data_IF_160510003260
#
_entry.id   IF_160510003260
#
_cell.length_a   1.000
_cell.length_b   1.000
_cell.length_c   1.000
_cell.angle_alpha   90.00
_cell.angle_beta   90.00
_cell.angle_gamma   90.00
#
_symmetry.space_group_name_H-M   'P 1'
#
loop_
_entity.id
_entity.type
_entity.pdbx_description
1 polymer ?
#
# COMPACT_ATOMS: atom_id res chain seq x y z
N UNK A 1 32.86 35.01 -54.03
CA UNK A 1 32.53 35.19 -52.65
C UNK A 1 32.21 33.45 -52.41
N UNK A 2 32.59 33.16 -51.91
CA UNK A 2 32.28 32.78 -50.46
C UNK A 2 30.93 31.74 -50.39
N UNK A 3 30.76 30.40 -49.73
CA UNK A 3 31.54 29.37 -48.90
C UNK A 3 31.41 27.95 -48.69
N UNK A 4 31.96 27.15 -48.54
CA UNK A 4 32.10 25.85 -47.54
C UNK A 4 30.78 25.63 -47.00
N UNK A 5 30.42 24.28 -46.60
CA UNK A 5 29.78 23.98 -45.17
C UNK A 5 29.06 22.63 -45.91
N UNK A 6 29.21 21.58 -45.15
CA UNK A 6 29.72 20.79 -44.05
C UNK A 6 28.48 20.04 -43.51
N UNK A 7 28.06 18.43 -43.59
CA UNK A 7 27.46 17.72 -42.85
C UNK A 7 26.49 17.76 -41.23
N UNK A 8 25.90 17.40 -41.46
CA UNK A 8 25.30 16.41 -40.33
C UNK A 8 24.20 15.83 -40.09
N UNK A 9 24.61 14.46 -39.97
CA UNK A 9 23.52 13.51 -39.45
C UNK A 9 23.03 13.70 -37.89
N UNK A 10 21.57 13.37 -37.58
CA UNK A 10 21.33 13.02 -36.21
C UNK A 10 20.24 11.98 -36.59
N UNK A 11 20.44 11.04 -36.48
CA UNK A 11 19.99 9.54 -35.50
C UNK A 11 19.04 10.71 -34.55
N UNK A 12 17.47 10.10 -34.57
CA UNK A 12 16.77 10.23 -33.45
C UNK A 12 16.12 9.18 -33.41
N UNK A 13 16.67 8.19 -32.58
CA UNK A 13 16.29 7.15 -32.00
C UNK A 13 14.69 7.18 -32.14
N UNK A 14 13.62 5.95 -33.10
CA UNK A 14 12.25 5.91 -32.71
C UNK A 14 12.06 5.35 -30.62
N UNK A 15 12.22 6.01 -29.89
CA UNK A 15 11.99 5.93 -28.99
C UNK A 15 11.00 4.19 -28.82
N UNK A 16 12.33 3.31 -28.32
CA UNK A 16 10.96 2.11 -27.91
C UNK A 16 10.45 2.60 -26.23
N UNK A 17 9.61 2.92 -26.44
CA UNK A 17 8.76 3.76 -25.27
C UNK A 17 7.94 1.81 -24.86
N UNK A 18 8.95 0.92 -24.71
CA UNK A 18 7.79 -0.27 -24.02
C UNK A 18 7.55 0.34 -22.80
N UNK A 19 6.00 0.78 -22.85
CA UNK A 19 4.85 1.10 -21.64
C UNK A 19 5.31 0.06 -20.78
N UNK A 20 6.64 -0.11 -19.97
CA UNK A 20 6.10 -0.69 -18.64
C UNK A 20 4.91 -0.40 -18.05
N UNK A 21 4.26 -1.49 -18.25
CA UNK A 21 2.87 -1.96 -16.86
C UNK A 21 3.32 -1.18 -15.53
N UNK A 22 3.35 -0.21 -15.11
CA UNK A 22 3.80 0.26 -14.01
C UNK A 22 4.12 -0.63 -12.73
N UNK A 23 5.08 -0.81 -12.47
CA UNK A 23 5.11 -2.04 -11.32
C UNK A 23 5.04 -1.05 -10.13
N UNK A 24 4.10 -1.42 -8.97
CA UNK A 24 3.91 -1.03 -8.12
C UNK A 24 5.48 -0.17 -7.13
N UNK A 25 5.61 0.80 -7.43
CA UNK A 25 6.91 1.25 -6.96
C UNK A 25 6.90 1.49 -4.89
N UNK A 26 7.57 -0.14 -4.82
CA UNK A 26 7.42 -0.28 -3.44
C UNK A 26 8.63 0.59 -2.62
N UNK A 27 8.12 1.34 -1.44
CA UNK A 27 8.53 2.26 -0.82
C UNK A 27 8.72 1.83 0.37
N UNK A 28 9.50 2.17 1.31
CA UNK A 28 9.73 2.06 2.98
C UNK A 28 8.57 2.80 3.32
N UNK A 29 8.28 2.08 4.26
CA UNK A 29 6.63 2.68 5.07
C UNK A 29 7.26 2.06 6.50
N UNK A 30 6.64 3.07 7.79
CA UNK A 30 7.01 2.18 8.94
C UNK A 30 5.62 1.66 9.60
N UNK A 31 5.75 0.55 9.69
CA UNK A 31 4.48 0.23 10.92
C UNK A 31 3.80 0.70 11.38
N UNK A 32 2.66 1.33 11.84
CA UNK A 32 2.21 2.05 12.99
C UNK A 32 1.43 1.41 13.54
N UNK A 33 0.69 0.27 13.26
CA UNK A 33 -0.36 -0.59 14.02
C UNK A 33 -0.39 -1.73 13.33
N UNK A 34 -0.37 -2.61 13.97
CA UNK A 34 -0.68 -4.22 13.39
C UNK A 34 -1.99 -5.03 14.11
N UNK A 35 -2.67 -5.55 14.32
CA UNK A 35 -3.39 -6.77 14.78
C UNK A 35 -4.28 -7.54 13.72
N UNK A 36 -4.36 -8.59 14.29
CA UNK A 36 -5.30 -9.54 13.59
C UNK A 36 -6.40 -9.49 14.46
N UNK A 37 -8.25 -9.60 14.30
CA UNK A 37 -9.58 -9.63 14.71
C UNK A 37 -10.36 -10.27 13.79
N UNK A 38 -11.14 -10.91 14.95
CA UNK A 38 -12.84 -11.64 14.40
C UNK A 38 -13.55 -10.65 13.89
N UNK A 39 -13.95 -11.16 12.69
CA UNK A 39 -15.09 -10.51 12.17
C UNK A 39 -16.22 -11.13 11.57
N UNK A 40 -17.63 -10.84 12.05
CA UNK A 40 -19.08 -11.74 11.71
C UNK A 40 -19.06 -10.91 10.23
N UNK A 41 -19.27 -11.88 9.28
CA UNK A 41 -19.49 -11.43 8.06
C UNK A 41 -21.23 -11.33 7.85
N UNK A 42 -21.62 -10.37 7.48
CA UNK A 42 -23.39 -10.05 8.03
C UNK A 42 -24.09 -11.36 6.50
N UNK A 43 -25.14 -12.07 6.88
CA UNK A 43 -25.76 -13.10 6.60
C UNK A 43 -26.35 -12.10 5.17
N UNK A 44 -26.17 -12.77 4.13
CA UNK A 44 -27.16 -12.56 3.11
C UNK A 44 -28.36 -13.39 2.97
N UNK A 45 -29.49 -12.71 2.67
CA UNK A 45 -30.63 -13.45 1.96
C UNK A 45 -30.29 -13.23 0.31
N UNK A 46 -30.78 -14.58 -0.07
CA UNK A 46 -30.56 -14.33 -1.90
C UNK A 46 -31.88 -15.44 -2.32
N UNK A 47 -33.09 -14.88 -2.61
CA UNK A 47 -34.08 -15.82 -2.59
C UNK A 47 -34.65 -16.79 -1.33
N UNK A 48 -34.53 -16.15 -0.37
CA UNK A 48 -35.33 -16.89 0.65
C UNK A 48 -34.19 -17.70 1.28
N UNK A 49 -33.22 -17.91 0.69
CA UNK A 49 -32.37 -19.25 1.35
C UNK A 49 -31.41 -18.12 2.35
N UNK A 50 -31.21 -18.21 3.94
CA UNK A 50 -30.40 -17.58 4.62
C UNK A 50 -29.32 -18.13 4.64
N UNK A 51 -28.01 -17.69 4.10
CA UNK A 51 -26.70 -17.97 4.56
C UNK A 51 -26.25 -17.85 6.00
N UNK A 52 -25.97 -18.81 7.04
CA UNK A 52 -25.78 -18.52 7.93
C UNK A 52 -24.63 -17.05 8.47
N UNK A 53 -24.54 -16.48 9.41
CA UNK A 53 -23.25 -15.54 9.26
C UNK A 53 -21.97 -15.86 9.92
N UNK A 54 -21.23 -16.00 9.07
CA UNK A 54 -19.48 -16.75 8.70
C UNK A 54 -18.66 -15.44 9.78
N UNK A 55 -17.94 -15.90 10.47
CA UNK A 55 -17.33 -15.71 11.17
C UNK A 55 -15.87 -15.48 10.37
N UNK A 56 -14.91 -14.61 10.11
CA UNK A 56 -13.68 -14.30 9.45
C UNK A 56 -12.46 -13.82 10.09
N UNK A 57 -11.19 -14.16 9.81
CA UNK A 57 -10.15 -13.64 10.74
C UNK A 57 -9.60 -12.69 10.03
N UNK A 58 -9.53 -11.58 10.45
CA UNK A 58 -9.22 -10.28 9.43
C UNK A 58 -7.88 -10.08 10.11
N UNK A 59 -6.87 -9.82 8.61
CA UNK A 59 -5.71 -8.94 9.05
C UNK A 59 -5.76 -7.19 8.99
N UNK A 60 -5.03 -6.46 10.01
CA UNK A 60 -5.32 -5.15 9.65
C UNK A 60 -3.78 -4.75 9.89
N UNK A 61 -3.41 -3.52 9.22
CA UNK A 61 -2.03 -2.76 9.11
C UNK A 61 -2.26 -1.63 8.81
N UNK A 62 -1.63 -0.81 9.39
CA UNK A 62 -1.44 0.61 9.39
C UNK A 62 -0.53 1.02 8.93
N UNK A 63 0.55 1.41 8.38
CA UNK A 63 1.93 1.86 7.62
C UNK A 63 1.75 3.13 7.48
N UNK A 64 2.50 4.14 7.86
CA UNK A 64 3.27 5.43 7.53
C UNK A 64 4.02 5.08 6.41
N UNK A 65 3.44 6.21 4.82
CA UNK A 65 3.73 5.96 3.68
C UNK A 65 3.61 7.08 2.82
N UNK A 66 4.98 7.76 2.74
CA UNK A 66 4.96 8.95 2.05
C UNK A 66 4.36 10.25 3.18
N UNK A 67 4.13 9.84 4.23
CA UNK A 67 3.42 10.75 5.51
C UNK A 67 2.39 11.20 5.56
N UNK A 68 2.06 9.50 5.02
CA UNK A 68 -0.01 9.48 4.92
C UNK A 68 -0.13 7.95 5.54
N UNK A 69 -0.89 8.00 6.80
CA UNK A 69 -1.31 6.70 7.27
C UNK A 69 -2.52 5.96 6.60
N UNK A 70 -2.08 4.98 6.05
CA UNK A 70 -2.65 3.99 5.27
C UNK A 70 -2.98 2.64 5.90
N UNK A 71 -4.10 2.64 6.37
CA UNK A 71 -5.02 1.35 6.78
C UNK A 71 -5.59 0.33 5.64
N UNK A 72 -4.87 -0.97 5.74
CA UNK A 72 -5.14 -1.56 4.91
C UNK A 72 -6.06 -2.82 5.69
N UNK A 73 -7.18 -3.59 5.12
CA UNK A 73 -7.60 -5.07 5.55
C UNK A 73 -7.44 -5.83 4.72
N UNK A 74 -7.27 -7.28 4.98
CA UNK A 74 -7.51 -8.34 4.50
C UNK A 74 -7.54 -9.44 5.33
N UNK A 75 -8.58 -10.44 4.74
CA UNK A 75 -8.76 -12.15 5.57
C UNK A 75 -7.61 -12.92 4.58
N UNK A 76 -6.98 -13.18 5.27
CA UNK A 76 -6.06 -14.06 5.31
C UNK A 76 -6.42 -15.73 4.58
N UNK A 77 -6.17 -16.25 3.42
CA UNK A 77 -6.84 -17.54 2.29
C UNK A 77 -6.10 -18.40 2.80
N UNK A 78 -5.19 -18.61 3.32
CA UNK A 78 -4.47 -19.99 4.00
C UNK A 78 -4.10 -19.96 5.36
N UNK A 79 -3.29 -20.66 5.73
CA UNK A 79 -1.77 -20.41 6.72
C UNK A 79 -1.12 -19.86 6.33
N UNK A 80 -0.55 -20.06 5.02
CA UNK A 80 0.71 -19.56 4.20
C UNK A 80 0.64 -17.87 3.70
N UNK A 81 -0.25 -17.72 3.76
CA UNK A 81 -0.97 -16.24 3.26
C UNK A 81 -1.12 -15.63 4.29
N UNK A 82 0.43 -14.19 4.37
CA UNK A 82 0.67 -13.60 5.25
C UNK A 82 -0.78 -12.74 6.16
N UNK A 83 -0.17 -12.41 7.63
CA UNK A 83 -0.87 -11.93 8.40
C UNK A 83 -0.24 -10.80 8.93
N UNK A 84 -1.21 -10.01 9.47
CA UNK A 84 -0.85 -8.73 10.40
C UNK A 84 0.49 -8.85 10.98
N UNK A 85 0.53 -10.39 11.70
CA UNK A 85 1.80 -10.69 12.96
C UNK A 85 3.04 -10.37 12.23
N UNK A 86 2.86 -10.92 10.68
CA UNK A 86 4.29 -10.48 9.95
C UNK A 86 4.46 -9.46 9.95
N UNK A 87 4.04 -8.31 10.00
CA UNK A 87 4.20 -7.01 9.68
C UNK A 87 4.18 -6.11 11.30
N UNK A 88 5.13 -6.64 12.27
CA UNK A 88 5.23 -6.08 13.48
C UNK A 88 5.04 -4.50 13.57
N UNK A 89 4.69 -3.61 14.83
CA UNK A 89 4.82 -2.65 14.77
C UNK A 89 5.99 -2.23 15.10
N UNK A 90 6.54 -0.82 14.52
CA UNK A 90 7.32 -0.28 14.60
C UNK A 90 8.91 -0.80 13.84
N UNK A 91 8.57 -2.14 12.82
CA UNK A 91 9.24 -1.91 11.69
C UNK A 91 8.55 -1.55 10.37
N UNK A 92 9.87 -0.53 9.65
CA UNK A 92 10.04 -0.50 8.02
C UNK A 92 9.49 -1.79 7.19
N UNK A 93 8.73 -1.88 6.45
CA UNK A 93 8.02 -2.42 5.77
C UNK A 93 8.34 -2.03 3.99
N UNK A 94 8.26 -2.92 3.23
CA UNK A 94 8.08 -2.23 1.87
C UNK A 94 6.59 -2.10 1.20
N UNK A 95 6.62 -1.01 1.19
CA UNK A 95 4.93 -0.90 0.80
C UNK A 95 4.35 -0.08 -0.42
N UNK A 96 3.31 0.07 -1.05
CA UNK A 96 2.77 0.27 -2.48
C UNK A 96 1.22 0.70 -1.82
N UNK A 97 0.73 1.81 -2.31
CA UNK A 97 -0.77 2.24 -2.01
C UNK A 97 -0.82 2.40 -3.62
N UNK A 98 -2.33 1.43 -4.34
CA UNK A 98 -2.40 1.23 -5.34
C UNK A 98 -4.64 2.00 -6.01
N UNK A 99 -4.39 2.60 -6.28
CA UNK A 99 -6.33 3.16 -6.02
C UNK A 99 -6.62 2.38 -4.61
N UNK A 100 -6.98 1.72 -4.44
CA UNK A 100 -7.67 0.82 -2.96
C UNK A 100 -7.07 -0.07 -2.65
N UNK A 101 -5.92 -0.32 -2.47
CA UNK A 101 -5.06 -1.31 -2.43
C UNK A 101 -3.63 -0.70 -1.92
N UNK A 102 -3.41 -1.70 -0.74
CA UNK A 102 -2.02 -1.64 -0.11
C UNK A 102 -1.54 -2.78 0.27
N UNK A 103 -0.46 -2.62 -1.13
CA UNK A 103 0.45 -3.87 -1.11
C UNK A 103 1.66 -3.73 0.04
N UNK A 104 1.73 -4.85 0.70
CA UNK A 104 2.90 -5.02 1.48
C UNK A 104 3.92 -6.18 1.48
N UNK A 105 4.92 -5.90 1.29
CA UNK A 105 5.96 -6.93 0.75
C UNK A 105 6.32 -7.96 2.17
N UNK A 106 6.15 -9.01 1.85
CA UNK A 106 6.25 -10.00 2.97
C UNK A 106 7.68 -10.49 3.36
N UNK A 107 8.89 -10.96 4.26
CA UNK A 107 9.83 -11.08 4.40
C UNK A 107 10.15 -12.11 3.65
N UNK A 108 9.29 -13.02 3.02
CA UNK A 108 9.86 -14.42 2.04
C UNK A 108 9.51 -13.75 0.81
N UNK A 109 9.53 -12.37 0.07
CA UNK A 109 9.36 -11.86 -1.01
C UNK A 109 7.91 -11.78 -1.64
N UNK A 110 6.93 -12.62 -0.84
CA UNK A 110 5.32 -12.97 -1.37
C UNK A 110 5.08 -11.20 -1.12
N UNK A 111 3.54 -10.36 -1.89
CA UNK A 111 2.91 -9.65 -1.69
C UNK A 111 1.65 -9.64 -1.21
N UNK A 112 1.37 -9.13 -0.01
CA UNK A 112 0.08 -9.33 0.45
C UNK A 112 -1.09 -8.16 0.01
N UNK A 113 -2.02 -8.15 -0.33
CA UNK A 113 -2.30 -6.88 -0.95
C UNK A 113 -3.63 -7.21 0.04
N UNK A 114 -3.52 -5.53 0.73
CA UNK A 114 -4.65 -5.45 1.49
C UNK A 114 -5.71 -4.12 0.91
N UNK A 115 -7.13 -4.27 1.16
CA UNK A 115 -8.23 -3.14 1.08
C UNK A 115 -8.08 -2.09 1.34
N UNK A 116 -7.48 -0.96 1.21
CA UNK A 116 -7.51 0.01 2.00
C UNK A 116 -8.92 0.23 2.50
N UNK A 117 -9.04 0.99 3.76
CA UNK A 117 -10.23 1.34 4.23
C UNK A 117 -10.34 2.38 5.11
N UNK A 118 -8.78 3.30 5.34
CA UNK A 118 -8.58 4.38 6.05
C UNK A 118 -7.26 4.97 5.71
N UNK A 119 -7.34 6.07 5.27
CA UNK A 119 -6.50 7.16 4.86
C UNK A 119 -6.07 8.27 5.22
N UNK A 120 -5.39 8.62 6.12
CA UNK A 120 -5.48 9.93 7.06
C UNK A 120 -3.99 10.37 6.60
N UNK A 121 -3.94 11.89 5.97
CA UNK A 121 -2.65 12.57 6.29
C UNK A 121 -2.45 13.21 6.97
N UNK A 122 -0.65 12.60 7.89
CA UNK A 122 -0.30 12.98 8.77
C UNK A 122 -0.25 14.64 8.28
N UNK A 123 -0.91 15.52 9.15
CA UNK A 123 -0.89 17.56 8.99
C UNK A 123 0.76 16.98 10.18
N UNK A 124 1.58 17.54 9.31
CA UNK A 124 3.18 18.03 10.00
C UNK A 124 3.01 19.18 10.93
N UNK A 125 1.87 19.43 11.79
CA UNK A 125 1.38 20.29 12.40
C UNK A 125 0.96 20.28 14.10
N UNK A 126 0.90 18.72 14.65
CA UNK A 126 0.41 18.25 15.87
C UNK A 126 1.46 18.43 16.49
N UNK A 127 3.23 18.68 16.08
CA UNK A 127 4.15 18.49 17.35
C UNK A 127 4.73 19.77 17.47
N UNK A 128 4.37 20.61 16.79
CA UNK A 128 5.35 22.19 17.05
C UNK A 128 4.18 22.49 18.66
N UNK A 129 2.87 22.67 18.26
CA UNK A 129 1.84 23.24 19.17
C UNK A 129 1.88 22.65 20.42
N UNK A 130 2.65 21.39 20.81
CA UNK A 130 2.54 20.65 21.89
C UNK A 130 3.76 21.57 22.87
N UNK A 131 4.84 21.96 21.90
CA UNK A 131 5.39 22.27 23.01
C UNK A 131 5.85 24.04 23.26
N UNK A 132 4.47 24.24 22.70
CA UNK A 132 4.62 26.15 22.72
C UNK A 132 3.78 26.12 23.99
N UNK A 133 2.52 25.12 23.85
CA UNK A 133 1.48 25.20 25.54
C UNK A 133 2.35 24.37 26.63
N UNK A 134 4.07 24.03 26.69
CA UNK A 134 4.15 23.51 27.72
C UNK A 134 5.41 24.43 28.44
N UNK A 135 5.62 25.53 28.23
CA UNK A 135 6.29 26.25 28.67
C UNK A 135 5.65 27.59 29.44
#
# INVERSE_FOLDING_TARGET
>A
MTRFGAALLLASLSLSGAARAADPEFKAALVTESRVYEREKASIVVGGIRTPAATEWVSRVTVALDGVRITGEWVPKTTISGTAKDFPRGKDVRAAARRNQLLLEHPDGSIVTARIVRRVESRADEDVDRERRGR
#
